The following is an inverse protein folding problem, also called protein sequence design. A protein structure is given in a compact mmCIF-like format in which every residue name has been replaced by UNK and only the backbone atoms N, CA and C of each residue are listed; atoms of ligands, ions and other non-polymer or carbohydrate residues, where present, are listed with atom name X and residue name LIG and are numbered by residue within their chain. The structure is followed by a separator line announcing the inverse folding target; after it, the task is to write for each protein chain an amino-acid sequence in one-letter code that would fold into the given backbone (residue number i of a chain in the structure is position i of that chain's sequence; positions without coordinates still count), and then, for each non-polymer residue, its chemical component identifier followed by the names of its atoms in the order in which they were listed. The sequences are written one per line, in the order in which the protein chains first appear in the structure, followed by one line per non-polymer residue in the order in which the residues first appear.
data_IF_360991737083
#
_entry.id   IF_360991737083
#
_cell.length_a   1.000
_cell.length_b   1.000
_cell.length_c   1.000
_cell.angle_alpha   90.00
_cell.angle_beta   90.00
_cell.angle_gamma   90.00
#
_symmetry.space_group_name_H-M   'P 1'
#
loop_
_entity.id
_entity.type
_entity.pdbx_description
1 polymer ?
#
# COMPACT_ATOMS: atom_id res chain seq x y z
N UNK A 1 -5.47 -26.42 -10.94
CA UNK A 1 -5.29 -26.01 -9.26
C UNK A 1 -4.23 -26.48 -9.03
N UNK A 2 -3.39 -24.73 -8.77
CA UNK A 2 -2.19 -24.86 -8.38
C UNK A 2 -1.53 -23.29 -7.87
N UNK A 3 -0.86 -23.07 -7.59
CA UNK A 3 -0.38 -21.93 -7.85
C UNK A 3 0.64 -21.45 -8.88
N UNK A 4 -0.31 -21.25 -10.19
CA UNK A 4 0.53 -21.00 -11.04
C UNK A 4 1.13 -20.04 -11.77
N UNK A 5 0.37 -18.76 -10.93
CA UNK A 5 0.28 -17.18 -10.84
C UNK A 5 1.95 -16.98 -10.13
N UNK A 6 2.60 -17.56 -9.05
CA UNK A 6 3.53 -17.39 -8.81
C UNK A 6 3.17 -16.61 -7.41
N UNK A 7 2.35 -16.41 -7.16
CA UNK A 7 2.20 -15.58 -5.60
C UNK A 7 2.46 -16.34 -4.49
N UNK A 8 2.53 -14.97 -3.39
CA UNK A 8 3.21 -15.58 -2.60
C UNK A 8 2.17 -16.91 -1.77
N UNK A 9 2.62 -17.95 -1.29
CA UNK A 9 1.63 -18.48 -0.34
C UNK A 9 1.04 -17.94 0.73
N UNK A 10 1.55 -17.13 1.38
CA UNK A 10 0.94 -16.69 2.42
C UNK A 10 0.20 -15.81 2.07
N UNK A 11 0.02 -15.62 1.11
CA UNK A 11 -1.31 -14.59 0.47
C UNK A 11 -2.17 -15.48 0.47
N UNK A 12 -2.01 -16.73 -0.48
CA UNK A 12 -3.30 -17.56 -1.10
C UNK A 12 -3.44 -18.11 0.35
N UNK A 13 -3.06 -18.11 1.35
CA UNK A 13 -3.33 -19.16 3.24
C UNK A 13 -3.81 -17.81 3.82
N UNK A 14 -3.80 -16.45 3.65
CA UNK A 14 -4.60 -15.42 4.00
C UNK A 14 -6.27 -15.14 3.66
N UNK A 15 -6.49 -15.78 2.93
CA UNK A 15 -7.82 -15.36 2.29
C UNK A 15 -8.83 -16.51 3.35
N UNK A 16 -8.52 -16.99 4.13
CA UNK A 16 -9.17 -17.84 5.39
C UNK A 16 -8.85 -17.26 6.78
N UNK A 17 -8.92 -15.84 6.82
CA UNK A 17 -8.53 -15.27 8.05
C UNK A 17 -8.81 -14.04 8.39
N UNK A 18 -8.62 -13.53 9.39
CA UNK A 18 -9.13 -12.48 9.91
C UNK A 18 -9.07 -11.17 8.33
N UNK A 19 -8.35 -11.47 7.84
CA UNK A 19 -7.82 -9.79 6.33
C UNK A 19 -8.28 -10.82 5.23
N UNK A 20 -9.34 -12.14 5.26
CA UNK A 20 -9.29 -12.43 4.22
C UNK A 20 -10.90 -13.07 3.61
N UNK A 21 -10.95 -12.87 2.41
CA UNK A 21 -12.50 -12.17 2.37
C UNK A 21 -13.30 -14.15 2.57
N UNK A 22 -12.38 -15.25 2.89
CA UNK A 22 -13.45 -16.27 2.66
C UNK A 22 -13.94 -16.36 4.56
N UNK A 23 -12.84 -15.58 5.26
CA UNK A 23 -13.20 -15.53 6.47
C UNK A 23 -13.40 -14.34 7.27
N UNK A 24 -13.69 -13.34 6.99
CA UNK A 24 -13.63 -11.99 7.10
C UNK A 24 -14.01 -11.08 8.55
N UNK A 25 -13.08 -10.63 9.00
CA UNK A 25 -13.25 -10.80 10.32
C UNK A 25 -14.07 -11.83 11.38
N UNK A 26 -12.81 -12.88 11.50
CA UNK A 26 -13.78 -14.25 11.62
C UNK A 26 -15.25 -13.78 11.84
N UNK A 27 -15.88 -13.74 10.81
CA UNK A 27 -17.18 -13.68 10.72
C UNK A 27 -18.03 -13.87 9.50
N UNK A 28 -19.34 -14.13 9.03
CA UNK A 28 -20.35 -14.66 7.91
C UNK A 28 -20.39 -12.97 7.42
N UNK A 29 -19.20 -11.97 7.21
CA UNK A 29 -19.88 -10.55 6.66
C UNK A 29 -19.85 -11.07 5.39
N UNK A 30 -20.70 -10.47 4.53
CA UNK A 30 -21.09 -10.10 3.14
C UNK A 30 -20.56 -9.13 2.78
N UNK A 31 -19.21 -9.16 2.19
CA UNK A 31 -18.44 -7.98 1.39
C UNK A 31 -19.36 -7.60 0.17
N UNK A 32 -20.38 -7.57 -0.17
CA UNK A 32 -20.56 -6.97 -1.36
C UNK A 32 -21.96 -5.95 -0.54
N UNK A 33 -22.57 -6.37 0.78
CA UNK A 33 -23.60 -5.52 1.69
C UNK A 33 -22.00 -4.45 2.54
N UNK A 34 -20.84 -4.87 3.18
CA UNK A 34 -20.11 -4.36 3.30
C UNK A 34 -19.48 -2.88 2.46
N UNK A 35 -19.04 -3.19 1.43
CA UNK A 35 -19.12 -2.12 0.25
C UNK A 35 -20.28 -1.13 0.26
N UNK A 36 -21.39 -1.44 0.20
CA UNK A 36 -22.24 -0.71 0.06
C UNK A 36 -22.32 0.27 1.06
N UNK A 37 -22.34 0.12 2.20
CA UNK A 37 -22.24 0.39 3.58
C UNK A 37 -21.45 1.56 3.72
N UNK A 38 -19.87 0.64 3.35
CA UNK A 38 -18.74 1.99 3.22
C UNK A 38 -19.10 3.11 1.95
N UNK A 39 -19.47 2.89 0.87
CA UNK A 39 -19.92 4.27 -0.05
C UNK A 39 -21.24 4.77 0.63
N UNK A 40 -22.48 4.62 1.10
CA UNK A 40 -23.34 5.14 1.99
C UNK A 40 -22.67 5.85 3.02
N UNK A 41 -21.65 5.34 3.93
CA UNK A 41 -20.74 5.92 4.79
C UNK A 41 -20.13 7.34 4.29
N UNK A 42 -19.60 7.08 3.04
CA UNK A 42 -18.77 8.19 2.20
C UNK A 42 -19.63 9.05 2.07
N UNK A 43 -20.77 8.98 1.50
CA UNK A 43 -22.11 9.67 1.49
C UNK A 43 -22.07 10.91 2.24
N UNK A 44 -22.33 10.37 3.64
CA UNK A 44 -22.33 11.32 4.63
C UNK A 44 -21.08 12.46 5.21
N UNK A 45 -20.11 11.49 4.74
CA UNK A 45 -18.47 12.33 5.07
C UNK A 45 -18.60 13.71 3.63
N UNK A 46 -19.33 13.25 2.63
CA UNK A 46 -19.20 14.19 1.83
C UNK A 46 -19.53 15.32 2.11
N UNK A 47 -21.24 15.17 2.58
CA UNK A 47 -22.37 16.05 3.05
C UNK A 47 -21.58 17.32 3.91
N UNK A 48 -21.12 16.40 5.15
CA UNK A 48 -19.95 16.98 5.71
C UNK A 48 -19.36 18.20 5.58
N UNK A 49 -18.07 17.45 4.63
CA UNK A 49 -17.28 18.26 3.87
C UNK A 49 -17.90 19.63 3.34
N UNK A 50 -19.15 19.49 2.33
CA UNK A 50 -19.98 20.42 1.86
C UNK A 50 -20.15 21.48 3.07
N UNK A 51 -20.32 21.08 4.25
CA UNK A 51 -21.28 22.03 5.36
C UNK A 51 -19.85 22.44 5.82
N UNK A 52 -18.81 22.31 5.77
CA UNK A 52 -17.37 23.16 6.42
C UNK A 52 -17.06 23.88 5.11
N UNK A 53 -17.19 23.39 4.12
CA UNK A 53 -16.75 24.23 2.61
C UNK A 53 -17.39 25.67 2.72
N UNK A 54 -19.08 25.47 2.90
CA UNK A 54 -20.01 26.57 2.26
C UNK A 54 -19.53 27.48 4.00
N UNK A 55 -19.49 27.22 4.93
CA UNK A 55 -18.63 28.14 5.93
C UNK A 55 -18.16 28.70 5.81
N UNK A 56 -16.47 28.11 5.01
CA UNK A 56 -15.64 29.10 4.95
C UNK A 56 -15.96 30.06 4.34
N UNK A 57 -17.18 30.05 3.08
CA UNK A 57 -17.67 30.80 1.89
C UNK A 57 -18.27 32.19 3.01
N UNK A 58 -18.97 31.73 3.71
CA UNK A 58 -19.94 32.75 4.56
C UNK A 58 -19.08 33.44 5.45
N UNK A 59 -17.85 32.88 5.85
CA UNK A 59 -16.65 33.62 6.69
C UNK A 59 -16.13 34.64 6.01
N UNK A 60 -16.11 34.20 4.36
CA UNK A 60 -15.20 35.08 3.67
C UNK A 60 -13.51 34.97 3.84
N UNK A 61 -13.16 33.58 3.95
CA UNK A 61 -11.29 33.11 3.90
C UNK A 61 -11.89 32.15 3.23
N UNK A 62 -12.54 31.40 2.09
CA UNK A 62 -12.37 30.24 1.65
C UNK A 62 -11.28 29.95 0.73
N UNK A 63 -10.90 31.64 0.18
CA UNK A 63 -9.91 31.57 -0.99
C UNK A 63 -8.37 31.18 0.01
N UNK A 64 -8.47 32.17 0.88
CA UNK A 64 -6.59 32.11 1.61
C UNK A 64 -6.69 30.98 2.63
N UNK A 65 -8.30 29.80 2.28
CA UNK A 65 -7.91 28.75 3.35
C UNK A 65 -7.46 27.53 2.41
N UNK A 66 -6.06 26.96 2.79
CA UNK A 66 -5.96 25.58 2.18
C UNK A 66 -6.83 24.47 2.92
N UNK A 67 -7.65 23.80 2.31
CA UNK A 67 -8.20 22.84 2.56
C UNK A 67 -7.35 21.14 2.12
N UNK A 68 -7.31 20.52 2.90
CA UNK A 68 -6.71 18.98 1.98
C UNK A 68 -7.72 17.99 2.57
N UNK A 69 -8.39 17.39 1.88
CA UNK A 69 -8.58 15.91 2.11
C UNK A 69 -8.23 14.90 1.34
N UNK A 70 -7.98 13.72 2.58
CA UNK A 70 -7.20 12.73 2.40
C UNK A 70 -7.58 11.46 3.04
N UNK A 71 -7.01 10.53 2.82
CA UNK A 71 -7.05 9.00 3.15
C UNK A 71 -5.97 8.94 3.99
N UNK A 72 -5.97 7.83 5.40
CA UNK A 72 -4.69 7.46 5.61
C UNK A 72 -4.12 5.80 5.09
N UNK A 73 -4.77 5.60 4.37
CA UNK A 73 -4.69 4.11 3.64
C UNK A 73 -5.90 3.69 2.67
N UNK A 74 -5.47 3.12 1.92
CA UNK A 74 -6.51 2.22 0.99
C UNK A 74 -7.43 1.45 1.40
N UNK A 75 -7.95 0.63 1.29
CA UNK A 75 -9.09 -0.51 1.63
C UNK A 75 -9.18 -1.38 0.37
N UNK A 76 -9.47 -2.59 1.27
CA UNK A 76 -9.53 -3.72 -0.41
C UNK A 76 -10.91 -4.60 0.45
N UNK A 77 -11.81 -4.79 -0.55
CA UNK A 77 -12.77 -5.26 -0.78
C UNK A 77 -13.08 -7.16 -1.71
N UNK A 78 -11.69 -7.68 -1.41
CA UNK A 78 -12.11 -8.72 -2.55
C UNK A 78 -10.81 -8.92 -3.18
N UNK A 79 -9.82 -7.98 -3.55
CA UNK A 79 -8.80 -7.71 -4.31
C UNK A 79 -7.64 -8.82 -3.65
N UNK A 80 -7.06 -9.36 -4.29
CA UNK A 80 -6.24 -10.42 -3.99
C UNK A 80 -6.31 -11.56 -3.13
N UNK A 81 -8.17 -11.71 -2.73
CA UNK A 81 -8.91 -12.62 -2.10
C UNK A 81 -8.80 -12.18 -0.26
N UNK A 82 -8.23 -10.70 -0.29
CA UNK A 82 -8.04 -9.82 0.49
C UNK A 82 -9.03 -9.24 0.94
N UNK A 83 -9.35 -8.80 2.29
CA UNK A 83 -10.44 -7.50 3.15
C UNK A 83 -9.23 -6.63 3.36
N UNK A 84 -9.81 -5.20 4.01
CA UNK A 84 -9.06 -4.26 5.05
C UNK A 84 -7.65 -4.05 4.27
N UNK A 85 -6.44 -3.64 4.91
CA UNK A 85 -5.15 -3.20 4.06
C UNK A 85 -4.16 -3.92 5.43
N UNK A 86 -2.99 -3.27 4.90
CA UNK A 86 -1.14 -3.76 5.95
C UNK A 86 -0.91 -4.71 4.53
N UNK A 87 -1.18 -4.66 3.33
CA UNK A 87 -0.42 -5.18 2.01
C UNK A 87 -0.39 -4.11 1.44
N UNK A 88 1.26 -4.12 0.55
CA UNK A 88 1.77 -3.21 -0.30
C UNK A 88 1.39 -3.31 -2.15
N UNK A 89 -0.02 -3.73 -1.84
CA UNK A 89 -0.85 -3.39 -3.46
C UNK A 89 -1.62 -2.22 -3.36
N UNK A 90 -1.70 -1.67 -4.56
CA UNK A 90 -2.05 -0.33 -5.21
C UNK A 90 -3.39 0.11 -3.97
N UNK A 91 -4.77 -1.42 -4.07
CA UNK A 91 -5.68 -0.79 -3.26
C UNK A 91 -5.68 -0.66 -2.14
N UNK A 92 -4.70 -1.03 -1.32
CA UNK A 92 -4.08 -0.95 0.11
C UNK A 92 -3.46 0.33 0.17
N UNK A 93 -2.60 0.72 -0.81
CA UNK A 93 -1.47 1.53 -0.31
C UNK A 93 -2.07 3.15 -1.00
N UNK A 94 -3.04 3.16 -1.88
CA UNK A 94 -3.09 4.52 -2.56
C UNK A 94 -4.55 5.07 -1.99
N UNK A 95 -4.26 6.24 -2.00
CA UNK A 95 -5.54 7.04 -1.18
C UNK A 95 -6.04 8.28 -2.21
N UNK A 96 -7.26 8.75 -1.99
CA UNK A 96 -7.86 10.16 -2.24
C UNK A 96 -6.69 10.75 -1.87
N UNK A 97 -6.17 12.10 -2.49
CA UNK A 97 -5.65 12.57 -2.08
C UNK A 97 -6.40 14.28 -2.96
N UNK A 98 -7.09 15.23 -2.05
CA UNK A 98 -7.78 16.84 -2.97
C UNK A 98 -7.02 17.53 -2.19
N UNK A 99 -7.20 18.62 -2.80
CA UNK A 99 -6.49 20.18 -2.25
C UNK A 99 -7.08 21.12 -3.01
N UNK A 100 -7.36 22.37 -1.66
CA UNK A 100 -7.78 23.83 -2.54
C UNK A 100 -7.05 24.81 -1.86
N UNK A 101 -7.24 25.76 -2.48
CA UNK A 101 -6.30 27.02 -2.02
C UNK A 101 -6.31 27.84 -3.11
N UNK A 102 -7.11 28.87 -3.91
CA UNK A 102 -7.36 29.53 -4.32
C UNK A 102 -6.22 31.01 -4.47
N UNK A 103 -5.28 31.03 -3.35
CA UNK A 103 -4.64 31.98 -3.11
C UNK A 103 -3.18 31.64 -3.49
N UNK A 104 -2.92 30.26 -2.98
CA UNK A 104 -1.70 29.41 -3.54
C UNK A 104 -1.97 28.98 -4.82
N UNK A 105 -2.75 28.30 -5.29
CA UNK A 105 -2.67 27.64 -6.70
C UNK A 105 -4.10 27.94 -7.26
N UNK A 106 -4.11 27.44 -8.57
CA UNK A 106 -5.09 27.67 -9.55
C UNK A 106 -6.33 26.02 -9.44
N UNK A 107 -7.12 25.63 -9.15
CA UNK A 107 -7.71 24.41 -9.21
C UNK A 107 -8.38 24.11 -10.75
N UNK A 108 -8.65 22.40 -10.36
CA UNK A 108 -9.07 22.16 -12.21
C UNK A 108 -7.77 21.47 -11.97
N UNK A 109 -6.85 21.44 -11.50
CA UNK A 109 -5.41 20.58 -12.01
C UNK A 109 -5.75 18.72 -11.36
N UNK A 110 -4.88 18.29 -12.13
CA UNK A 110 -4.15 17.13 -11.58
C UNK A 110 -2.68 17.19 -11.53
N UNK A 111 -2.07 16.64 -10.42
CA UNK A 111 -0.74 16.59 -10.57
C UNK A 111 -0.88 14.64 -10.60
N UNK A 112 0.40 14.59 -11.48
CA UNK A 112 0.29 12.47 -11.89
C UNK A 112 1.64 12.46 -11.09
N UNK A 113 2.33 13.37 -10.72
CA UNK A 113 3.55 12.80 -9.59
C UNK A 113 2.94 12.25 -8.34
N UNK A 114 4.28 11.20 -8.31
CA UNK A 114 3.75 10.33 -7.03
C UNK A 114 4.06 11.35 -5.46
N UNK A 115 2.42 11.58 -5.09
CA UNK A 115 2.63 12.11 -3.68
C UNK A 115 2.48 11.17 -2.54
N UNK A 116 3.14 11.51 -1.36
CA UNK A 116 2.54 10.59 -0.23
C UNK A 116 2.35 11.15 1.21
N UNK A 117 1.96 10.60 2.21
CA UNK A 117 1.03 11.20 3.24
C UNK A 117 2.43 11.70 4.08
N UNK A 118 3.43 11.55 3.77
CA UNK A 118 4.55 11.97 4.31
C UNK A 118 4.66 13.70 4.03
N UNK A 119 4.25 14.30 2.99
CA UNK A 119 4.55 15.21 2.40
C UNK A 119 3.46 16.35 2.76
N UNK A 120 2.66 15.44 3.62
CA UNK A 120 1.51 16.76 3.85
C UNK A 120 2.28 17.60 4.77
N UNK A 121 2.93 17.27 5.94
CA UNK A 121 3.18 18.16 7.00
C UNK A 121 4.31 19.14 6.14
N UNK A 122 5.49 19.08 5.12
CA UNK A 122 5.99 19.92 4.44
C UNK A 122 4.92 21.21 3.59
N UNK A 123 4.38 20.28 3.37
CA UNK A 123 3.49 20.94 2.27
C UNK A 123 2.30 22.34 3.15
N UNK A 124 1.66 21.38 4.50
CA UNK A 124 1.12 22.69 5.10
C UNK A 124 2.29 23.99 5.77
N UNK A 125 3.65 23.40 6.18
CA UNK A 125 4.31 24.08 6.58
C UNK A 125 4.84 25.30 5.49
N UNK A 126 4.89 24.77 4.61
CA UNK A 126 5.44 25.54 3.29
C UNK A 126 3.94 26.91 2.92
N UNK A 127 3.06 26.15 2.68
CA UNK A 127 1.37 27.42 2.99
C UNK A 127 1.63 28.15 4.10
N UNK A 128 2.29 28.08 5.48
CA UNK A 128 2.14 29.04 6.42
C UNK A 128 3.23 29.73 6.58
N UNK A 129 4.80 29.51 5.02
CA UNK A 129 6.01 30.55 4.91
C UNK A 129 7.01 29.98 5.96
N UNK A 130 6.78 28.59 6.99
CA UNK A 130 8.02 27.73 7.30
C UNK A 130 8.34 27.23 6.58
N UNK A 131 9.84 26.61 7.09
CA UNK A 131 10.53 26.10 6.77
C UNK A 131 10.69 24.77 6.98
N UNK A 132 10.52 23.66 6.08
CA UNK A 132 10.78 22.21 6.55
C UNK A 132 12.08 21.80 7.20
N UNK A 133 11.96 21.50 8.29
CA UNK A 133 12.84 20.90 9.17
C UNK A 133 14.05 20.15 8.26
N UNK A 134 15.53 19.61 8.30
CA UNK A 134 16.17 18.54 7.96
C UNK A 134 15.47 17.67 7.96
N UNK A 135 15.09 16.59 9.30
CA UNK A 135 14.66 15.33 9.51
C UNK A 135 13.55 14.70 9.38
N UNK A 136 12.45 15.99 8.47
CA UNK A 136 11.43 15.34 7.58
C UNK A 136 11.89 14.65 6.19
N UNK A 137 10.87 13.55 5.86
CA UNK A 137 11.36 12.62 5.08
C UNK A 137 10.42 13.13 3.44
N UNK A 138 9.41 13.50 4.04
CA UNK A 138 8.89 14.25 2.92
C UNK A 138 9.05 15.71 2.36
N UNK A 139 8.48 16.04 1.35
CA UNK A 139 8.90 16.97 0.63
C UNK A 139 7.40 18.00 0.19
N UNK A 140 7.40 19.64 0.28
CA UNK A 140 6.44 20.01 -0.17
C UNK A 140 6.28 20.04 -1.24
N UNK A 141 4.48 19.66 -1.53
CA UNK A 141 4.06 19.62 -3.57
C UNK A 141 3.29 20.90 -3.62
N UNK A 142 3.48 22.07 -3.23
CA UNK A 142 2.95 23.20 -3.35
C UNK A 142 2.52 23.94 -4.87
N UNK A 143 4.65 23.26 -5.55
CA UNK A 143 5.14 23.99 -6.56
C UNK A 143 4.57 22.84 -7.33
N UNK A 144 4.28 21.74 -7.23
CA UNK A 144 3.48 20.55 -8.52
C UNK A 144 1.80 21.27 -8.07
N UNK A 145 1.52 21.59 -7.37
CA UNK A 145 -0.04 21.90 -7.99
C UNK A 145 0.17 23.39 -8.02
N UNK A 146 0.95 24.48 -8.21
CA UNK A 146 1.02 25.35 -9.11
C UNK A 146 1.34 25.11 -10.50
N UNK A 147 1.45 23.28 -11.18
CA UNK A 147 1.98 23.25 -12.23
C UNK A 147 3.49 23.24 -12.89
N UNK A 148 4.59 23.72 -11.74
CA UNK A 148 5.99 23.51 -11.22
C UNK A 148 6.08 22.42 -12.18
N UNK A 149 7.32 22.83 -12.99
CA UNK A 149 8.23 21.63 -13.41
C UNK A 149 9.47 21.79 -12.11
N UNK A 150 9.61 20.84 -11.50
CA UNK A 150 10.46 20.44 -10.23
C UNK A 150 11.05 19.25 -10.22
N UNK A 151 12.29 19.06 -10.03
CA UNK A 151 12.63 17.42 -9.29
C UNK A 151 11.43 16.96 -8.54
N UNK A 152 11.25 15.70 -8.58
CA UNK A 152 10.46 14.72 -7.55
C UNK A 152 11.09 13.45 -7.16
N UNK A 153 10.66 12.79 -6.50
CA UNK A 153 10.86 11.69 -6.14
C UNK A 153 10.26 10.30 -7.56
N UNK A 154 11.27 9.77 -7.52
CA UNK A 154 10.77 8.43 -8.51
C UNK A 154 10.42 7.09 -7.75
N UNK A 155 10.57 7.17 -6.01
CA UNK A 155 10.42 6.23 -5.98
C UNK A 155 9.19 6.06 -4.75
N UNK A 156 8.78 5.47 -3.80
CA UNK A 156 7.47 5.27 -2.93
C UNK A 156 7.67 4.14 -1.75
N UNK A 157 8.32 4.15 -0.93
CA UNK A 157 8.56 2.82 -0.30
C UNK A 157 7.68 2.55 0.87
N UNK A 158 7.26 1.71 0.58
CA UNK A 158 6.30 1.32 1.86
C UNK A 158 7.08 0.03 2.77
N UNK A 159 6.90 0.45 4.19
CA UNK A 159 7.01 -0.55 5.20
C UNK A 159 5.92 -0.68 6.06
N UNK A 160 5.80 -2.03 6.38
CA UNK A 160 4.71 -2.38 7.26
C UNK A 160 5.59 -3.50 8.11
N UNK A 161 5.54 -3.39 9.34
CA UNK A 161 6.08 -4.72 10.62
C UNK A 161 5.07 -5.33 10.79
N UNK A 162 5.58 -7.15 11.34
CA UNK A 162 4.73 -8.23 11.29
C UNK A 162 4.25 -7.38 13.04
N UNK A 163 3.08 -8.03 13.19
CA UNK A 163 2.59 -7.59 14.52
C UNK A 163 1.56 -9.19 14.72
N UNK A 164 2.13 -9.85 15.86
CA UNK A 164 1.31 -11.01 16.89
C UNK A 164 -0.38 -10.81 16.55
N UNK A 165 -0.54 -9.82 16.59
CA UNK A 165 -2.03 -9.55 16.83
C UNK A 165 -2.62 -9.55 15.06
N UNK A 166 -2.36 -9.74 14.73
CA UNK A 166 -2.47 -10.45 12.82
C UNK A 166 -1.47 -11.11 12.29
N UNK A 167 -1.20 -12.12 12.54
CA UNK A 167 0.06 -12.99 12.29
C UNK A 167 0.29 -13.32 11.02
N UNK A 168 -0.91 -13.22 10.03
CA UNK A 168 -1.14 -13.88 8.68
C UNK A 168 -0.66 -12.69 7.76
N UNK A 169 -0.31 -11.26 8.07
CA UNK A 169 -0.20 -10.31 7.48
C UNK A 169 1.61 -10.14 7.71
N UNK A 170 2.33 -10.33 6.60
CA UNK A 170 4.38 -10.98 7.16
C UNK A 170 4.69 -9.23 6.96
N UNK A 171 6.16 -8.83 7.43
CA UNK A 171 6.73 -7.67 7.59
C UNK A 171 7.04 -7.76 5.80
N UNK A 172 6.10 -7.14 5.40
CA UNK A 172 6.20 -6.14 4.15
C UNK A 172 7.11 -4.82 3.58
N UNK A 173 8.34 -4.66 2.79
CA UNK A 173 8.87 -4.07 2.23
C UNK A 173 8.48 -3.98 0.83
N UNK A 174 8.30 -2.63 0.44
CA UNK A 174 7.87 -2.59 -1.24
C UNK A 174 8.54 -1.44 -1.61
N UNK A 175 9.00 -1.46 -2.70
CA UNK A 175 9.28 -0.46 -3.89
C UNK A 175 8.62 -0.07 -4.99
N UNK A 176 8.01 1.04 -5.39
CA UNK A 176 7.19 1.74 -5.81
C UNK A 176 7.59 2.95 -6.99
N UNK A 177 8.00 2.40 -8.32
CA UNK A 177 8.17 3.48 -9.11
C UNK A 177 7.04 3.90 -10.01
N UNK A 178 7.12 4.92 -10.91
CA UNK A 178 6.05 5.31 -11.71
C UNK A 178 5.37 3.72 -12.73
N UNK A 179 6.60 2.77 -13.13
CA UNK A 179 6.04 1.86 -13.57
C UNK A 179 6.08 -0.18 -12.78
N UNK A 180 7.10 -0.03 -12.07
CA UNK A 180 7.22 -0.82 -11.50
C UNK A 180 6.93 -0.80 -10.00
N UNK A 181 6.90 -2.15 -9.70
CA UNK A 181 6.71 -2.47 -8.12
C UNK A 181 7.26 -3.33 -7.70
N UNK A 182 8.07 -3.44 -6.96
CA UNK A 182 8.88 -4.77 -6.23
C UNK A 182 8.65 -5.02 -4.70
N UNK A 183 8.12 -6.18 -4.59
CA UNK A 183 8.25 -6.29 -2.78
C UNK A 183 8.11 -7.55 -2.15
N UNK A 184 9.12 -7.36 -1.05
CA UNK A 184 9.98 -8.70 -0.28
C UNK A 184 8.82 -8.44 0.88
N UNK A 185 8.94 -10.25 1.49
CA UNK A 185 8.85 -10.25 2.79
C UNK A 185 9.82 -10.79 3.68
N UNK A 186 10.19 -10.43 4.67
CA UNK A 186 11.43 -10.37 5.65
C UNK A 186 10.92 -11.45 6.48
N UNK A 187 11.50 -12.68 7.02
CA UNK A 187 11.17 -13.64 7.68
C UNK A 187 10.43 -14.69 7.42
N UNK A 188 10.20 -14.55 5.72
CA UNK A 188 9.33 -15.85 4.89
C UNK A 188 10.33 -16.23 4.06
N UNK A 189 9.93 -17.55 4.20
CA UNK A 189 10.00 -18.80 3.09
C UNK A 189 9.22 -19.12 2.14
N UNK A 190 9.19 -17.95 1.06
CA UNK A 190 8.35 -18.15 -0.04
C UNK A 190 8.72 -17.31 -1.08
N UNK A 191 7.81 -16.73 -1.70
CA UNK A 191 8.41 -16.15 -3.07
C UNK A 191 8.21 -14.67 -3.52
N UNK A 192 9.16 -13.75 -3.49
CA UNK A 192 8.41 -12.20 -3.66
C UNK A 192 7.80 -11.50 -5.00
N UNK A 193 7.36 -10.66 -5.16
CA UNK A 193 6.64 -10.18 -6.30
C UNK A 193 7.55 -8.81 -6.70
N UNK A 194 6.59 -8.54 -7.93
CA UNK A 194 7.54 -7.85 -9.48
C UNK A 194 6.94 -7.55 -10.45
N UNK A 195 6.01 -6.49 -10.29
CA UNK A 195 4.85 -6.07 -11.43
C UNK A 195 5.02 -4.79 -12.00
N UNK A 196 4.47 -4.98 -13.53
CA UNK A 196 4.28 -4.17 -14.05
C UNK A 196 3.31 -3.16 -13.77
N UNK A 197 2.72 -2.23 -13.02
CA UNK A 197 1.80 -1.47 -12.19
C UNK A 197 1.19 -0.70 -13.40
N UNK A 198 1.46 -0.16 -15.22
CA UNK A 198 0.99 0.36 -15.51
C UNK A 198 0.55 -0.53 -16.48
N UNK A 199 1.07 -1.53 -16.97
CA UNK A 199 0.30 -2.79 -17.82
C UNK A 199 -0.53 -3.63 -17.40
N UNK A 200 -0.59 -3.57 -16.02
CA UNK A 200 -1.39 -4.68 -15.00
C UNK A 200 -1.66 -3.61 -13.69
N UNK A 201 -2.43 -2.56 -13.34
CA UNK A 201 -2.42 -1.66 -12.53
C UNK A 201 -3.49 -2.82 -11.25
N UNK A 202 -3.81 -4.23 -11.87
CA UNK A 202 -4.51 -4.85 -10.63
C UNK A 202 -3.41 -5.51 -9.81
N UNK A 203 -2.32 -5.64 -10.15
CA UNK A 203 -1.11 -6.62 -9.63
C UNK A 203 -1.25 -8.25 -10.14
N UNK A 204 -1.95 -9.05 -11.21
CA UNK A 204 -2.51 -10.18 -11.24
C UNK A 204 -1.54 -11.26 -11.57
N UNK A 205 -0.29 -10.54 -11.97
CA UNK A 205 0.60 -11.53 -12.33
C UNK A 205 1.82 -10.77 -12.05
N UNK A 206 2.15 -11.61 -10.98
CA UNK A 206 3.69 -11.90 -10.29
C UNK A 206 4.70 -12.32 -11.69
N UNK A 207 5.47 -10.95 -11.91
CA UNK A 207 6.97 -11.14 -12.97
C UNK A 207 7.97 -11.72 -12.44
N UNK A 208 8.14 -11.59 -10.60
CA UNK A 208 9.11 -12.56 -10.50
C UNK A 208 10.04 -13.18 -11.28
N UNK A 209 9.42 -14.01 -11.63
CA UNK A 209 10.22 -15.04 -12.76
C UNK A 209 10.38 -14.75 -13.95
N UNK A 210 9.91 -14.01 -14.47
CA UNK A 210 10.37 -13.42 -16.02
C UNK A 210 11.65 -13.35 -16.15
N UNK A 211 12.37 -14.13 -16.83
CA UNK A 211 13.41 -13.80 -17.26
C UNK A 211 14.17 -12.49 -18.06
N UNK A 212 12.79 -11.91 -18.75
CA UNK A 212 13.09 -10.43 -19.69
C UNK A 212 13.31 -9.57 -18.40
N UNK A 213 12.44 -9.41 -17.53
CA UNK A 213 12.37 -9.00 -15.76
C UNK A 213 13.49 -8.69 -15.23
N UNK A 214 14.12 -10.45 -15.04
CA UNK A 214 14.85 -10.34 -14.27
C UNK A 214 16.12 -9.40 -13.40
N UNK A 215 16.61 -8.78 -14.53
CA UNK A 215 17.28 -7.67 -14.72
C UNK A 215 17.03 -6.04 -13.82
N UNK A 216 15.45 -6.37 -14.11
CA UNK A 216 14.91 -5.02 -13.74
C UNK A 216 14.42 -5.52 -12.04
N UNK A 217 13.97 -6.35 -12.00
CA UNK A 217 13.36 -6.75 -10.62
C UNK A 217 14.90 -6.96 -9.78
N UNK A 218 15.75 -7.08 -10.39
CA UNK A 218 16.94 -7.05 -9.42
C UNK A 218 17.87 -5.63 -9.32
N UNK A 219 17.44 -5.15 -10.11
CA UNK A 219 17.63 -3.61 -10.24
C UNK A 219 16.94 -2.62 -8.71
N UNK A 220 15.19 -3.18 -8.32
CA UNK A 220 14.73 -2.55 -7.79
C UNK A 220 14.81 -2.89 -6.25
N UNK A 221 15.14 -4.53 -6.48
CA UNK A 221 15.51 -4.93 -5.23
C UNK A 221 16.84 -4.20 -4.47
N UNK A 222 17.51 -4.32 -5.27
CA UNK A 222 19.26 -3.56 -4.89
C UNK A 222 19.06 -1.80 -4.64
N UNK A 223 17.57 -1.44 -5.15
CA UNK A 223 17.19 0.10 -5.30
C UNK A 223 16.29 -0.07 -3.62
N UNK A 224 15.60 -0.61 -3.32
CA UNK A 224 14.69 -1.21 -2.12
C UNK A 224 16.17 -0.94 -1.10
N UNK A 225 16.80 -1.77 -0.87
CA UNK A 225 17.84 -1.88 0.18
C UNK A 225 18.84 -0.48 0.62
N UNK A 226 19.14 -0.22 -0.74
CA UNK A 226 20.22 1.31 -0.55
C UNK A 226 18.71 1.85 -0.10
N UNK A 227 17.74 2.49 -0.38
CA UNK A 227 16.49 3.36 -0.26
C UNK A 227 16.14 3.49 1.70
N UNK A 228 16.45 2.13 1.97
CA UNK A 228 16.65 1.12 3.39
C UNK A 228 17.40 1.74 4.49
N UNK A 229 18.68 1.41 3.72
CA UNK A 229 19.91 1.81 4.74
C UNK A 229 20.11 3.23 4.74
N UNK A 230 19.91 3.89 3.73
CA UNK A 230 19.54 5.68 3.79
C UNK A 230 18.96 6.36 4.71
N UNK A 231 17.81 5.57 4.69
CA UNK A 231 16.29 5.69 5.66
C UNK A 231 16.57 4.91 7.40
N UNK A 232 17.29 4.73 7.47
CA UNK A 232 17.87 3.51 8.72
C UNK A 232 16.49 2.55 9.04
N UNK A 233 15.37 1.91 7.66
CA UNK A 233 14.84 0.95 7.64
C UNK A 233 15.77 -0.29 8.09
N UNK A 234 17.36 -0.30 7.80
CA UNK A 234 18.04 -1.84 7.85
C UNK A 234 17.29 -2.48 9.58
N UNK A 235 16.65 -1.64 10.29
CA UNK A 235 16.49 -1.97 11.68
C UNK A 235 15.57 -2.52 12.00
N UNK A 236 14.58 -3.63 12.05
CA UNK A 236 13.40 -4.38 11.94
C UNK A 236 12.83 -4.10 13.87
N UNK A 237 12.11 -3.26 14.01
CA UNK A 237 11.33 -3.04 15.31
C UNK A 237 10.68 -4.42 15.90
N UNK A 238 11.03 -4.44 17.09
CA UNK A 238 10.48 -5.74 17.76
C UNK A 238 9.26 -5.43 18.61
N UNK A 239 8.07 -5.67 17.50
CA UNK A 239 6.80 -5.20 18.22
C UNK A 239 5.97 -6.24 19.79
N UNK A 240 6.19 -5.86 20.56
CA UNK A 240 5.34 -6.10 22.02
C UNK A 240 3.90 -6.15 21.38
N UNK A 241 3.04 -7.25 21.51
CA UNK A 241 2.01 -7.80 21.31
C UNK A 241 1.32 -6.92 22.55
N UNK A 242 0.07 -6.03 22.23
CA UNK A 242 -1.07 -5.54 23.24
C UNK A 242 -2.11 -6.33 22.51
N UNK A 243 -2.85 -6.49 23.43
CA UNK A 243 -4.43 -7.50 23.70
C UNK A 243 -4.50 -8.57 23.01
N UNK A 244 -5.45 -9.33 22.09
CA UNK A 244 -5.85 -10.57 21.58
C UNK A 244 -4.59 -10.80 20.19
N UNK A 245 -4.94 -12.14 19.54
CA UNK A 245 -4.68 -11.99 18.58
C UNK A 245 -5.44 -13.10 17.40
N UNK A 246 -5.58 -12.52 16.22
CA UNK A 246 -6.60 -13.05 15.31
C UNK A 246 -5.99 -14.17 13.97
N UNK A 247 -5.69 -15.39 14.90
CA UNK A 247 -5.17 -16.31 13.99
C UNK A 247 -6.17 -17.78 13.60
N UNK A 248 -7.13 -17.28 13.52
CA UNK A 248 -8.39 -18.53 13.27
C UNK A 248 -8.50 -18.58 11.85
N UNK A 249 -9.01 -19.60 11.43
CA UNK A 249 -9.34 -20.53 10.15
C UNK A 249 -10.35 -21.12 10.22
N UNK A 250 -11.31 -20.80 9.49
CA UNK A 250 -12.86 -21.41 9.25
C UNK A 250 -12.42 -22.72 8.45
N UNK A 251 -13.04 -23.78 9.10
CA UNK A 251 -12.89 -25.28 8.83
C UNK A 251 -13.90 -25.33 7.19
N UNK A 252 -14.46 -25.03 7.22
CA UNK A 252 -15.69 -24.85 6.45
C UNK A 252 -15.49 -24.41 4.55
N UNK A 253 -14.59 -23.59 5.43
CA UNK A 253 -13.97 -22.84 4.21
C UNK A 253 -12.15 -23.43 3.84
N UNK A 254 -12.12 -24.66 3.79
CA UNK A 254 -10.77 -24.94 3.79
C UNK A 254 -9.81 -24.79 4.67
N UNK A 255 -10.06 -24.27 5.89
CA UNK A 255 -9.20 -23.77 7.02
C UNK A 255 -8.05 -24.74 7.28
N UNK A 256 -8.24 -25.74 7.28
CA UNK A 256 -7.18 -27.02 8.10
C UNK A 256 -6.42 -27.28 6.60
N UNK A 257 -6.24 -26.70 5.51
CA UNK A 257 -5.54 -26.98 4.53
C UNK A 257 -4.59 -25.77 4.58
N UNK A 258 -3.35 -25.81 3.90
CA UNK A 258 -3.00 -24.62 3.48
C UNK A 258 -2.48 -24.77 1.73
N UNK A 259 -2.44 -23.74 1.07
CA UNK A 259 -2.03 -23.47 -0.18
C UNK A 259 -0.89 -24.31 -0.77
N UNK A 260 -1.01 -24.45 -2.10
CA UNK A 260 0.54 -24.75 -2.56
C UNK A 260 1.71 -23.86 -3.12
N UNK A 261 2.46 -24.54 -3.02
CA UNK A 261 3.96 -23.46 -3.63
C UNK A 261 3.70 -23.42 -4.85
N UNK A 262 4.23 -21.78 -4.94
CA UNK A 262 4.88 -21.36 -6.44
C UNK A 262 4.86 -22.48 -7.18
N UNK A 263 4.99 -22.87 -8.33
CA UNK A 263 5.66 -23.68 -8.98
C UNK A 263 6.99 -24.19 -9.48
N UNK A 264 7.32 -22.88 -9.48
CA UNK A 264 8.78 -22.43 -9.50
C UNK A 264 9.65 -23.29 -7.92
N UNK A 265 8.92 -23.19 -7.02
CA UNK A 265 9.98 -23.69 -5.96
C UNK A 265 9.83 -25.23 -5.68
N UNK A 266 9.17 -26.20 -6.35
CA UNK A 266 9.31 -27.54 -6.76
C UNK A 266 10.12 -27.92 -7.60
N UNK A 267 10.78 -28.63 -8.02
CA UNK A 267 11.60 -29.42 -8.11
C UNK A 267 11.47 -31.07 -8.67
N UNK A 268 11.25 -31.52 -10.09
CA UNK A 268 11.13 -32.81 -10.10
C UNK A 268 12.43 -34.05 -9.32
N UNK A 269 13.38 -32.78 -9.49
CA UNK A 269 14.81 -33.59 -9.70
C UNK A 269 15.64 -32.46 -8.66
N UNK A 270 16.92 -33.37 -7.85
CA UNK A 270 17.88 -32.32 -7.16
C UNK A 270 18.55 -31.58 -8.27
N UNK A 271 18.29 -30.07 -7.88
CA UNK A 271 19.23 -29.42 -8.65
C UNK A 271 20.80 -29.51 -8.71
N UNK A 272 21.26 -29.64 -7.22
CA UNK A 272 22.80 -29.86 -6.59
C UNK A 272 23.01 -31.53 -6.42
N UNK A 273 23.21 -32.23 -7.49
CA UNK A 273 23.34 -33.30 -7.15
C UNK A 273 25.12 -33.67 -6.74
N UNK A 274 25.90 -32.89 -6.87
CA UNK A 274 27.24 -32.94 -5.91
C UNK A 274 27.15 -32.33 -4.69
N UNK A 275 26.68 -32.33 -3.73
CA UNK A 275 26.21 -31.47 -2.40
C UNK A 275 27.45 -32.80 -1.96
N UNK A 276 28.69 -32.19 -1.11
CA UNK A 276 28.82 -32.67 -0.14
C UNK A 276 29.03 -32.71 1.43
#
# INVERSE_FOLDING_TARGET
VGNSRNLPRWLLDQRNSWHGVDFPYHSELDIERYYKRYCEALCSVDDSVGTVLKQLEKMGIRDETLVIYMGDNGFMFGEHGLIDKRVAYETSIRVPMLMQCPDLFEGGKVVDQMVANIDIAPTIMEAMGLVKPPHMDGESFIDLARGMDVPWRDYFLYVYYWEKNFPQSPTVFSLRSDRFKYTTYYGLWDTDEFYDIQADPTEQKNMIRDPEMAKEAKAMEKRLYEMMADLGGMDIPMNAPAGGFNNKRLLQRDGDKAADFPGDFVVDEPINRDAN
#
